data_IF_391765414737
#
_entry.id   IF_391765414737
#
_cell.length_a   1.000
_cell.length_b   1.000
_cell.length_c   1.000
_cell.angle_alpha   90.00
_cell.angle_beta   90.00
_cell.angle_gamma   90.00
#
_symmetry.space_group_name_H-M   'P 1'
#
loop_
_entity.id
_entity.type
_entity.pdbx_description
1 polymer ?
#
# COMPACT_ATOMS: atom_id res chain seq x y z
N UNK A 1 38.75 13.44 -18.34
CA UNK A 1 37.32 14.03 -18.88
C UNK A 1 36.52 13.81 -17.34
N UNK A 2 37.07 15.01 -15.80
CA UNK A 2 36.45 14.84 -14.74
C UNK A 2 35.67 16.83 -15.04
N UNK A 3 36.44 17.59 -15.59
CA UNK A 3 35.86 19.16 -15.64
C UNK A 3 34.64 19.36 -15.11
N UNK A 4 33.93 18.68 -16.16
CA UNK A 4 32.57 19.03 -17.16
C UNK A 4 31.64 18.04 -16.37
N UNK A 5 31.97 16.94 -15.89
CA UNK A 5 30.37 16.67 -14.67
C UNK A 5 30.58 17.04 -13.13
N UNK A 6 32.08 17.72 -12.52
CA UNK A 6 31.83 18.70 -11.36
C UNK A 6 31.08 19.88 -11.91
N UNK A 7 31.24 20.06 -12.67
CA UNK A 7 30.36 21.65 -13.46
C UNK A 7 28.71 21.27 -13.50
N UNK A 8 28.41 20.18 -13.70
CA UNK A 8 26.79 19.49 -13.88
C UNK A 8 26.31 19.61 -12.47
N UNK A 9 27.04 18.86 -11.08
CA UNK A 9 26.41 18.62 -10.09
C UNK A 9 26.37 20.01 -9.54
N UNK A 10 27.76 20.90 -9.44
CA UNK A 10 27.21 22.25 -8.99
C UNK A 10 26.32 22.55 -9.49
N UNK A 11 26.06 22.57 -10.77
CA UNK A 11 24.77 23.55 -11.53
C UNK A 11 23.09 22.75 -10.61
N UNK A 12 23.18 22.14 -10.35
CA UNK A 12 22.17 20.97 -9.90
C UNK A 12 22.27 21.22 -8.17
N UNK A 13 23.07 21.22 -8.00
CA UNK A 13 23.78 21.77 -6.14
C UNK A 13 22.54 23.10 -5.57
N UNK A 14 23.30 24.13 -6.83
CA UNK A 14 22.98 25.44 -7.04
C UNK A 14 21.13 25.74 -6.93
N UNK A 15 20.73 24.97 -7.96
CA UNK A 15 19.01 24.79 -8.13
C UNK A 15 18.77 24.36 -7.23
N UNK A 16 19.06 22.74 -5.98
CA UNK A 16 18.51 22.32 -5.27
C UNK A 16 18.64 23.69 -3.93
N UNK A 17 19.35 23.97 -3.80
CA UNK A 17 19.54 24.65 -2.67
C UNK A 17 18.70 26.84 -3.04
N UNK A 18 18.98 26.89 -4.09
CA UNK A 18 17.45 27.45 -4.02
C UNK A 18 16.20 27.18 -4.76
N UNK A 19 15.63 25.96 -4.63
CA UNK A 19 14.59 25.11 -4.43
C UNK A 19 13.85 25.41 -2.64
N UNK A 20 14.99 24.12 -2.14
CA UNK A 20 15.09 24.20 -0.53
C UNK A 20 14.79 25.76 0.21
N UNK A 21 15.54 26.75 -0.35
CA UNK A 21 14.89 28.13 0.22
C UNK A 21 13.57 28.91 -0.57
N UNK A 22 12.98 28.17 -1.62
CA UNK A 22 12.00 28.86 -2.00
C UNK A 22 10.62 28.80 -1.26
N UNK A 23 10.11 29.98 -1.07
CA UNK A 23 8.47 29.91 -0.84
C UNK A 23 7.79 29.60 -1.62
N UNK A 24 7.76 29.68 -2.42
CA UNK A 24 6.71 28.93 -3.69
C UNK A 24 6.50 27.53 -3.61
N UNK A 25 8.20 26.94 -3.44
CA UNK A 25 8.22 25.48 -3.39
C UNK A 25 7.96 24.92 -1.92
N UNK A 26 8.07 25.50 -0.61
CA UNK A 26 7.14 25.51 0.34
C UNK A 26 5.62 25.46 0.31
N UNK A 27 4.99 26.10 -0.78
CA UNK A 27 3.67 26.33 -0.85
C UNK A 27 2.96 25.38 -1.22
N UNK A 28 3.86 24.82 -2.43
CA UNK A 28 3.32 23.43 -3.29
C UNK A 28 3.71 21.95 -2.31
N UNK A 29 4.68 21.98 -1.50
CA UNK A 29 4.35 20.94 -0.40
C UNK A 29 3.47 21.02 0.48
N UNK A 30 2.69 22.35 1.29
CA UNK A 30 1.66 22.51 2.38
C UNK A 30 0.25 22.19 1.34
N UNK A 31 0.28 22.27 -0.08
CA UNK A 31 -1.09 22.01 -1.01
C UNK A 31 -0.33 20.12 -0.69
N UNK A 32 0.45 19.67 -1.39
CA UNK A 32 0.79 18.09 -1.36
C UNK A 32 0.28 17.30 -0.29
N UNK A 33 0.32 18.19 1.01
CA UNK A 33 0.42 18.11 2.63
C UNK A 33 -1.13 17.64 2.99
N UNK A 34 -2.14 18.75 2.19
CA UNK A 34 -3.50 19.35 2.59
C UNK A 34 -4.12 17.69 1.45
N UNK A 35 -2.83 17.35 0.30
CA UNK A 35 -3.62 16.31 -0.77
C UNK A 35 -4.27 15.12 -0.14
N UNK A 36 -3.10 14.93 0.84
CA UNK A 36 -3.08 13.75 1.52
C UNK A 36 -4.75 13.04 2.64
N UNK A 37 -4.99 14.16 3.07
CA UNK A 37 -6.02 14.06 3.51
C UNK A 37 -7.38 13.84 2.70
N UNK A 38 -7.12 14.15 1.29
CA UNK A 38 -8.66 13.96 0.33
C UNK A 38 -8.46 13.00 -0.88
N UNK A 39 -6.94 12.12 -0.93
CA UNK A 39 -6.42 11.26 -1.83
C UNK A 39 -7.23 10.51 -2.90
N UNK A 40 -8.85 11.02 -2.81
CA UNK A 40 -9.65 9.84 -3.01
C UNK A 40 -10.27 10.48 -4.93
N UNK A 41 -10.61 12.25 -4.69
CA UNK A 41 -11.30 12.69 -5.59
C UNK A 41 -10.93 13.74 -6.48
N UNK A 42 -10.04 13.66 -6.73
CA UNK A 42 -9.25 14.08 -7.97
C UNK A 42 -9.51 13.26 -9.57
N UNK A 43 -10.11 13.89 -10.49
CA UNK A 43 -10.52 14.03 -11.82
C UNK A 43 -9.48 13.77 -12.59
N UNK A 44 -8.47 13.11 -12.11
CA UNK A 44 -7.21 13.03 -13.02
C UNK A 44 -7.78 12.23 -14.40
N UNK A 45 -7.21 12.34 -15.52
CA UNK A 45 -7.52 11.00 -16.56
C UNK A 45 -7.41 10.05 -16.25
N UNK A 46 -8.20 8.47 -16.55
CA UNK A 46 -7.68 7.93 -16.24
C UNK A 46 -6.60 6.99 -15.89
N UNK A 47 -5.78 7.34 -16.99
CA UNK A 47 -4.09 6.99 -16.75
C UNK A 47 -3.53 7.30 -15.77
N UNK A 48 -3.70 8.52 -15.39
CA UNK A 48 -2.98 9.51 -14.46
C UNK A 48 -3.40 8.80 -13.01
N UNK A 49 -4.68 8.87 -12.67
CA UNK A 49 -5.57 8.48 -11.95
C UNK A 49 -5.00 6.70 -11.72
N UNK A 50 -4.46 5.94 -12.22
CA UNK A 50 -4.41 4.34 -12.07
C UNK A 50 -2.71 4.58 -11.48
N UNK A 51 -1.61 5.49 -12.12
CA UNK A 51 -0.44 5.52 -11.98
C UNK A 51 -0.27 6.56 -10.16
N UNK A 52 -1.27 7.47 -9.70
CA UNK A 52 -1.08 7.75 -8.49
C UNK A 52 -1.94 7.13 -7.61
N UNK A 53 -2.96 6.18 -7.95
CA UNK A 53 -3.60 5.59 -7.41
C UNK A 53 -3.40 4.82 -5.65
N UNK A 54 -2.07 4.26 -5.74
CA UNK A 54 -2.09 3.19 -4.87
C UNK A 54 -0.13 3.45 -4.04
N UNK A 55 0.71 3.44 -5.17
CA UNK A 55 1.93 3.54 -4.52
C UNK A 55 2.99 4.89 -4.54
N UNK A 56 2.57 5.17 -5.95
CA UNK A 56 3.24 6.92 -6.06
C UNK A 56 3.03 8.28 -5.15
N UNK A 57 1.33 8.06 -4.78
CA UNK A 57 0.88 9.28 -3.99
C UNK A 57 1.69 8.68 -2.72
N UNK A 58 1.50 7.60 -2.08
CA UNK A 58 1.83 7.34 -0.44
C UNK A 58 3.10 8.05 -0.52
N UNK A 59 3.95 7.69 -1.11
CA UNK A 59 5.46 8.05 -1.45
C UNK A 59 5.88 9.48 -1.26
N UNK A 60 4.88 10.22 -2.72
CA UNK A 60 5.25 11.52 -2.80
C UNK A 60 4.73 12.40 -1.35
N UNK A 61 3.63 11.75 -0.80
CA UNK A 61 3.14 11.99 0.52
C UNK A 61 4.47 12.23 1.62
N UNK A 62 4.93 11.41 1.48
CA UNK A 62 6.26 11.00 2.88
C UNK A 62 7.63 11.83 2.70
N UNK A 63 7.38 11.79 1.03
CA UNK A 63 8.57 13.03 0.69
C UNK A 63 8.12 14.35 0.79
N UNK A 64 6.55 14.98 1.04
CA UNK A 64 6.62 16.44 1.40
C UNK A 64 6.76 16.12 3.23
N UNK A 65 5.83 15.22 3.57
CA UNK A 65 6.40 15.48 4.94
C UNK A 65 7.79 15.40 5.26
N UNK A 66 8.40 14.37 4.87
CA UNK A 66 10.00 14.66 5.37
C UNK A 66 11.08 15.96 5.45
N UNK A 67 10.49 16.35 4.07
CA UNK A 67 10.34 17.69 3.43
C UNK A 67 10.13 19.36 4.27
N UNK A 68 8.89 18.68 4.77
CA UNK A 68 8.10 20.10 5.67
C UNK A 68 9.02 19.78 6.90
N UNK A 69 10.04 18.59 7.62
CA UNK A 69 10.41 19.14 8.49
C UNK A 69 11.74 18.94 8.48
N UNK A 70 12.24 18.64 7.21
CA UNK A 70 13.95 18.83 7.36
C UNK A 70 14.26 20.31 6.64
N UNK A 71 13.48 20.70 5.82
CA UNK A 71 13.58 21.97 5.12
C UNK A 71 14.50 21.36 4.06
N UNK A 72 15.52 20.22 3.38
CA UNK A 72 16.19 19.63 2.27
C UNK A 72 15.73 18.54 1.83
N UNK A 73 15.90 19.07 0.54
CA UNK A 73 15.59 17.68 -0.67
C UNK A 73 16.29 16.27 -0.13
N UNK A 74 17.52 16.55 -0.08
CA UNK A 74 18.57 15.58 0.10
C UNK A 74 17.96 14.64 1.18
N UNK A 75 18.19 15.19 2.48
CA UNK A 75 17.52 14.64 3.33
C UNK A 75 16.05 13.84 2.94
N UNK A 76 15.00 14.51 2.30
CA UNK A 76 13.56 14.16 2.31
C UNK A 76 13.37 13.00 1.49
N UNK A 77 14.73 13.11 0.43
CA UNK A 77 14.68 11.84 -0.76
C UNK A 77 15.61 10.90 -0.13
N UNK A 78 16.57 11.12 0.72
CA UNK A 78 16.80 9.58 1.88
C UNK A 78 15.89 8.66 2.44
N UNK A 79 15.54 9.59 3.61
CA UNK A 79 14.38 9.17 4.16
C UNK A 79 12.90 8.36 3.79
N UNK A 80 12.66 9.02 2.49
CA UNK A 80 11.68 8.85 1.46
C UNK A 80 12.19 7.38 1.41
N UNK A 81 13.62 7.24 0.70
CA UNK A 81 13.94 5.86 0.32
C UNK A 81 14.14 4.86 1.42
N UNK A 82 14.42 5.09 2.11
CA UNK A 82 14.76 4.35 3.58
C UNK A 82 13.51 4.01 4.17
N UNK A 83 12.42 4.75 4.21
CA UNK A 83 10.60 4.44 4.79
C UNK A 83 10.14 3.18 3.30
N UNK A 84 10.34 3.54 2.03
CA UNK A 84 10.17 2.95 0.49
C UNK A 84 10.65 1.48 1.02
N UNK A 85 12.05 1.35 1.47
CA UNK A 85 12.85 -0.15 1.40
C UNK A 85 12.38 -0.70 3.16
N UNK A 86 11.93 0.22 4.03
CA UNK A 86 10.95 -0.49 5.24
C UNK A 86 9.81 -1.00 4.82
N UNK A 87 9.14 -0.04 3.71
CA UNK A 87 7.42 -1.16 3.54
C UNK A 87 7.50 -1.79 2.71
N UNK A 88 8.22 -1.49 1.36
CA UNK A 88 8.34 -2.90 0.51
C UNK A 88 9.19 -4.09 0.62
N UNK A 89 9.92 -3.98 1.19
CA UNK A 89 10.84 -4.97 1.63
C UNK A 89 10.69 -5.86 3.36
N UNK A 90 11.02 -4.69 4.29
CA UNK A 90 11.27 -5.27 5.39
C UNK A 90 9.65 -5.74 6.24
N UNK A 91 8.78 -4.67 5.75
CA UNK A 91 7.15 -4.77 6.65
C UNK A 91 6.16 -5.09 5.43
N UNK A 92 6.98 -5.57 4.11
CA UNK A 92 6.26 -6.40 3.04
C UNK A 92 6.23 -8.08 3.71
N UNK A 93 4.83 -8.46 3.49
CA UNK A 93 4.60 -9.74 3.72
C UNK A 93 4.82 -10.94 2.83
N UNK A 94 5.20 -10.79 1.58
CA UNK A 94 5.47 -10.75 0.63
C UNK A 94 6.39 -10.97 0.12
N UNK A 95 7.64 -10.34 0.22
CA UNK A 95 9.05 -9.76 0.23
C UNK A 95 9.61 -11.32 1.23
N UNK A 96 10.51 -12.13 0.53
CA UNK A 96 11.82 -12.51 1.25
C UNK A 96 12.39 -12.24 2.43
N UNK A 97 12.40 -10.64 2.72
CA UNK A 97 13.26 -9.86 3.95
C UNK A 97 12.15 -9.13 4.32
N UNK A 98 11.23 -10.08 4.77
CA UNK A 98 10.01 -9.94 5.79
C UNK A 98 10.69 -9.75 6.71
N UNK A 99 10.41 -9.13 8.15
CA UNK A 99 10.94 -9.30 9.65
C UNK A 99 9.61 -9.75 10.37
N UNK A 100 8.57 -9.94 10.30
CA UNK A 100 7.77 -10.73 10.72
C UNK A 100 7.68 -12.21 10.55
N UNK A 101 7.65 -12.78 12.06
CA UNK A 101 7.51 -14.58 12.15
C UNK A 101 6.18 -15.19 11.24
N UNK A 102 5.83 -15.97 11.20
CA UNK A 102 5.11 -16.61 10.29
C UNK A 102 3.63 -16.94 11.29
N UNK A 103 3.68 -17.38 12.27
CA UNK A 103 2.73 -17.23 13.34
C UNK A 103 2.14 -15.72 14.04
N UNK A 104 2.98 -14.53 13.64
CA UNK A 104 2.47 -13.20 13.72
C UNK A 104 1.61 -12.98 12.08
N UNK A 105 1.59 -13.37 10.86
CA UNK A 105 1.23 -13.22 9.75
C UNK A 105 -0.06 -13.88 9.48
N UNK A 106 -0.04 -15.11 10.41
CA UNK A 106 -0.86 -16.20 10.19
C UNK A 106 -2.54 -15.99 10.84
N UNK A 107 -1.70 -15.30 12.65
CA UNK A 107 -3.20 -15.13 13.25
C UNK A 107 -3.41 -13.43 12.80
N UNK A 108 -2.45 -12.89 12.30
CA UNK A 108 -3.54 -11.37 11.92
C UNK A 108 -4.59 -11.20 10.52
N UNK A 109 -3.65 -12.37 9.31
CA UNK A 109 -4.40 -13.03 8.06
C UNK A 109 -5.47 -13.41 8.61
N UNK A 110 -5.90 -14.61 9.31
CA UNK A 110 -7.02 -15.15 10.03
C UNK A 110 -8.15 -14.06 10.70
N UNK A 111 -7.48 -13.35 11.32
CA UNK A 111 -8.28 -12.15 12.34
C UNK A 111 -8.81 -11.11 11.05
N UNK A 112 -8.42 -10.96 9.72
CA UNK A 112 -8.67 -9.65 8.89
C UNK A 112 -9.35 -10.34 8.32
N UNK A 113 -9.60 -11.63 8.11
CA UNK A 113 -10.14 -12.73 6.68
C UNK A 113 -12.21 -12.83 7.81
N UNK A 114 -11.70 -13.24 9.26
CA UNK A 114 -12.98 -13.17 10.10
C UNK A 114 -13.76 -11.94 9.84
N UNK A 115 -12.95 -10.98 10.15
CA UNK A 115 -13.74 -9.06 10.17
C UNK A 115 -14.16 -9.12 8.92
N UNK A 116 -13.59 -9.15 7.73
CA UNK A 116 -14.21 -9.84 6.34
C UNK A 116 -15.45 -10.51 6.36
N UNK A 117 -15.61 -11.87 6.77
CA UNK A 117 -16.37 -12.40 6.78
C UNK A 117 -18.00 -12.01 7.59
N UNK A 118 -17.50 -11.24 8.85
CA UNK A 118 -18.48 -10.61 9.38
C UNK A 118 -19.37 -9.81 8.97
N UNK A 119 -17.96 -8.77 7.97
CA UNK A 119 -19.17 -7.93 7.41
C UNK A 119 -19.44 -8.23 5.97
N UNK A 120 -19.26 -9.23 5.52
CA UNK A 120 -20.30 -9.49 4.70
C UNK A 120 -21.54 -9.84 4.74
N UNK A 121 -22.76 -8.77 4.28
CA UNK A 121 -23.97 -9.21 4.16
C UNK A 121 -23.78 -10.82 3.06
N UNK A 122 -24.58 -12.38 3.48
CA UNK A 122 -25.07 -13.00 2.68
C UNK A 122 -25.73 -12.66 1.81
N UNK A 123 -26.21 -12.29 0.96
CA UNK A 123 -26.93 -12.53 -0.31
C UNK A 123 -27.89 -13.65 -0.49
N UNK A 124 -29.21 -13.28 -1.03
CA UNK A 124 -30.14 -14.49 -1.03
C UNK A 124 -29.51 -15.32 -2.25
N UNK A 125 -28.70 -14.96 -3.10
CA UNK A 125 -28.42 -16.20 -4.12
C UNK A 125 -27.77 -16.85 -3.65
N UNK A 126 -26.59 -16.48 -2.35
CA UNK A 126 -25.49 -17.09 -1.76
C UNK A 126 -26.62 -18.20 -1.24
N UNK A 127 -27.75 -17.92 -0.80
CA UNK A 127 -28.12 -18.81 0.31
C UNK A 127 -28.33 -20.21 -0.84
N UNK A 128 -29.32 -19.41 -1.63
CA UNK A 128 -29.47 -20.39 -2.65
C UNK A 128 -28.92 -21.88 -3.32
N UNK A 129 -27.94 -20.66 -3.57
CA UNK A 129 -26.61 -21.69 -4.21
C UNK A 129 -25.64 -22.54 -3.11
N UNK A 130 -26.07 -22.09 -1.86
CA UNK A 130 -25.26 -22.98 -0.80
C UNK A 130 -26.85 -24.43 -0.55
N UNK A 131 -27.66 -24.11 -0.77
CA UNK A 131 -29.23 -25.04 -0.28
C UNK A 131 -29.13 -26.20 -1.99
N UNK A 132 -28.34 -25.57 -3.31
CA UNK A 132 -28.46 -26.53 -4.24
C UNK A 132 -27.32 -27.36 -4.23
N UNK A 133 -26.12 -26.45 -3.37
CA UNK A 133 -25.13 -27.72 -3.31
C UNK A 133 -25.11 -29.26 -2.28
N UNK A 134 -25.80 -28.69 -1.55
CA UNK A 134 -26.30 -29.30 0.13
C UNK A 134 -27.53 -30.55 -0.30
N UNK A 135 -28.03 -30.15 -1.78
CA UNK A 135 -29.20 -31.23 -2.07
C UNK A 135 -28.18 -32.16 -2.94
N UNK A 136 -27.43 -31.70 -3.82
CA UNK A 136 -26.30 -32.31 -4.44
C UNK A 136 -26.07 -33.39 -3.92
N UNK A 137 -25.16 -32.95 -2.82
CA UNK A 137 -24.22 -33.72 -2.06
C UNK A 137 -25.20 -34.79 -1.03
N UNK A 138 -26.21 -34.07 -0.79
CA UNK A 138 -27.71 -35.60 -0.36
C UNK A 138 -27.85 -36.39 -1.31
N UNK A 139 -27.97 -35.73 -2.51
CA UNK A 139 -28.60 -36.92 -3.11
C UNK A 139 -27.27 -37.60 -3.84
N UNK A 140 -25.89 -37.53 -3.79
CA UNK A 140 -24.50 -38.36 -4.36
C UNK A 140 -24.27 -38.99 -3.01
N UNK A 141 -24.89 -39.25 -2.04
CA UNK A 141 -24.62 -40.38 -0.49
C UNK A 141 -22.90 -39.96 -0.35
N UNK A 142 -22.74 -38.98 -0.21
CA UNK A 142 -21.16 -38.59 0.16
C UNK A 142 -21.37 -38.11 1.36
N UNK A 143 -22.03 -37.26 2.07
CA UNK A 143 -22.64 -36.96 3.52
C UNK A 143 -22.82 -37.94 4.32
N UNK A 144 -23.50 -38.88 3.97
CA UNK A 144 -23.54 -40.16 4.91
C UNK A 144 -22.58 -41.13 5.02
N UNK A 145 -21.68 -40.83 4.15
CA UNK A 145 -20.55 -41.62 4.39
C UNK A 145 -19.77 -41.05 5.47
N UNK A 146 -19.31 -39.88 4.85
CA UNK A 146 -18.50 -38.86 6.06
C UNK A 146 -19.00 -38.96 7.46
N UNK A 147 -20.25 -39.08 8.35
CA UNK A 147 -20.58 -39.25 8.82
C UNK A 147 -20.28 -40.22 9.83
N UNK A 148 -20.59 -41.29 9.04
CA UNK A 148 -19.94 -43.24 9.60
C UNK A 148 -18.40 -43.11 9.64
N UNK A 149 -17.59 -41.99 9.21
CA UNK A 149 -16.15 -41.98 8.99
C UNK A 149 -15.89 -41.08 10.70
N UNK A 150 -16.45 -40.36 11.08
CA UNK A 150 -16.59 -39.62 12.34
C UNK A 150 -16.73 -40.62 13.25
N UNK A 151 -17.39 -41.70 13.42
CA UNK A 151 -17.44 -42.39 14.51
C UNK A 151 -16.42 -43.18 14.63
N UNK A 152 -15.42 -43.31 14.33
CA UNK A 152 -14.65 -43.93 15.26
C UNK A 152 -13.85 -43.67 16.37
#
# INVERSE_FOLDING_TARGET
>A
MPKQQVSFLKKLDDQIHLLNNSKIFAGVMIILLNLSTRFVNFKLSKTTEAYLKNTFSTQVLVFAIAWMGSRDIYIAFIVTAVFILSTEYLFNEESEFCIFSEEFKDYHNSKQEREKEDAEEISEEDIIKAKRVLEKARKTDKVSLELESYKI
#
